data_IF_930768367521
#
_entry.id   IF_930768367521
#
_cell.length_a   1.000
_cell.length_b   1.000
_cell.length_c   1.000
_cell.angle_alpha   90.00
_cell.angle_beta   90.00
_cell.angle_gamma   90.00
#
_symmetry.space_group_name_H-M   'P 1'
#
loop_
_entity.id
_entity.type
_entity.pdbx_description
1 polymer ?
#
# COMPACT_ATOMS: atom_id res chain seq x y z
N UNK A 1 3.37 21.39 -5.07
CA UNK A 1 1.67 21.17 -4.64
C UNK A 1 1.78 19.79 -5.03
N UNK A 2 1.23 18.68 -4.23
CA UNK A 2 1.01 17.15 -4.03
C UNK A 2 -0.14 16.86 -3.82
N UNK A 3 -0.95 16.14 -4.51
CA UNK A 3 -2.17 16.13 -4.49
C UNK A 3 -2.40 14.17 -4.48
N UNK A 4 -2.69 13.87 -3.54
CA UNK A 4 -3.08 12.26 -3.24
C UNK A 4 -4.35 12.17 -3.57
N UNK A 5 -4.32 11.36 -4.88
CA UNK A 5 -6.08 11.09 -5.08
C UNK A 5 -6.45 9.50 -5.41
N UNK A 6 -7.47 9.29 -5.29
CA UNK A 6 -8.11 8.02 -5.65
C UNK A 6 -8.80 7.82 -6.98
N UNK A 7 -8.18 6.56 -7.64
CA UNK A 7 -8.20 6.43 -9.04
C UNK A 7 -9.38 5.97 -9.26
N UNK A 8 -10.59 6.47 -10.58
CA UNK A 8 -11.54 5.50 -11.08
C UNK A 8 -11.27 4.62 -12.03
N UNK A 9 -10.15 4.31 -12.08
CA UNK A 9 -9.54 2.91 -12.84
C UNK A 9 -8.92 3.24 -14.40
N UNK A 10 -8.99 4.13 -14.53
CA UNK A 10 -8.26 4.69 -15.59
C UNK A 10 -7.21 5.47 -15.54
N UNK A 11 -6.92 5.98 -14.88
CA UNK A 11 -5.05 6.93 -14.92
C UNK A 11 -4.31 5.87 -15.06
N UNK A 12 -2.99 6.28 -15.52
CA UNK A 12 -1.70 5.57 -15.98
C UNK A 12 -0.88 6.57 -15.01
N UNK A 13 -0.25 5.71 -15.17
CA UNK A 13 1.19 6.32 -14.57
C UNK A 13 2.44 6.38 -15.55
N UNK A 14 2.61 7.59 -15.19
CA UNK A 14 3.77 8.29 -16.41
C UNK A 14 5.46 7.87 -16.51
N UNK A 15 5.41 7.49 -15.47
CA UNK A 15 6.90 6.58 -15.09
C UNK A 15 6.65 5.03 -15.94
N UNK A 16 6.11 4.12 -14.69
CA UNK A 16 5.99 2.83 -15.77
C UNK A 16 4.79 2.13 -16.31
N UNK A 17 3.92 3.71 -17.01
CA UNK A 17 2.69 2.68 -17.60
C UNK A 17 1.48 2.13 -17.19
N UNK A 18 1.48 1.47 -15.89
CA UNK A 18 0.63 1.06 -15.62
C UNK A 18 -0.62 1.76 -15.22
N UNK A 19 -1.71 1.23 -15.32
CA UNK A 19 -3.17 1.65 -14.80
C UNK A 19 -3.33 2.02 -13.28
N UNK A 20 -3.31 3.00 -13.29
CA UNK A 20 -4.02 2.78 -11.51
C UNK A 20 -5.50 1.89 -11.36
N UNK A 21 -5.48 0.91 -10.69
CA UNK A 21 -7.10 0.46 -10.92
C UNK A 21 -7.62 1.09 -10.13
N UNK A 22 -8.94 1.12 -9.70
CA UNK A 22 -10.30 1.42 -9.23
C UNK A 22 -9.93 1.56 -7.43
N UNK A 23 -10.05 2.52 -7.34
CA UNK A 23 -10.13 2.89 -5.56
C UNK A 23 -8.84 2.89 -5.54
N UNK A 24 -8.02 2.58 -5.97
CA UNK A 24 -6.08 2.65 -5.86
C UNK A 24 -5.85 4.09 -5.59
N UNK A 25 -4.25 4.40 -5.21
CA UNK A 25 -4.31 5.64 -4.86
C UNK A 25 -2.81 6.36 -5.82
N UNK A 26 -3.34 7.43 -5.94
CA UNK A 26 -2.07 8.23 -7.09
C UNK A 26 -1.44 9.25 -6.50
N UNK A 27 -0.34 9.96 -6.73
CA UNK A 27 -0.08 10.81 -6.53
C UNK A 27 -0.09 11.76 -8.15
N UNK A 28 -0.60 12.98 -7.80
CA UNK A 28 -0.35 14.25 -9.48
C UNK A 28 0.65 15.00 -8.45
N UNK A 29 1.54 15.33 -9.06
CA UNK A 29 2.70 16.30 -9.25
C UNK A 29 3.23 17.32 -10.07
N UNK A 30 3.43 18.41 -9.77
CA UNK A 30 4.07 19.18 -11.53
C UNK A 30 5.32 19.21 -11.48
N UNK A 31 6.00 18.65 -12.26
CA UNK A 31 7.37 18.44 -12.55
C UNK A 31 7.74 18.77 -13.86
N UNK A 32 9.14 19.47 -13.81
CA UNK A 32 10.27 19.60 -15.20
C UNK A 32 11.42 19.09 -14.48
N UNK A 33 11.82 18.14 -15.60
CA UNK A 33 13.20 17.58 -15.69
C UNK A 33 13.37 16.72 -14.64
N UNK A 34 12.56 16.30 -13.99
CA UNK A 34 12.09 15.02 -12.43
C UNK A 34 11.81 15.97 -11.46
N UNK A 35 12.31 17.27 -11.03
CA UNK A 35 12.13 17.98 -10.18
C UNK A 35 10.85 18.55 -10.30
N UNK A 36 10.19 18.52 -8.94
CA UNK A 36 8.86 19.68 -8.73
C UNK A 36 9.76 21.02 -9.06
N UNK A 37 8.52 21.87 -10.37
CA UNK A 37 8.01 23.05 -10.40
C UNK A 37 7.14 23.63 -10.51
N UNK A 38 6.72 24.52 -10.12
CA UNK A 38 4.95 24.65 -9.61
C UNK A 38 4.58 25.74 -10.64
N UNK A 39 5.44 26.31 -11.43
CA UNK A 39 5.13 27.87 -12.64
C UNK A 39 4.66 26.82 -13.47
N UNK A 40 6.57 26.35 -14.18
CA UNK A 40 6.63 25.89 -15.23
C UNK A 40 6.48 24.10 -15.49
N UNK A 41 5.83 23.43 -14.47
CA UNK A 41 6.13 21.94 -14.42
C UNK A 41 4.98 21.38 -15.02
N UNK A 42 5.33 20.53 -15.77
CA UNK A 42 4.13 19.99 -16.51
C UNK A 42 3.66 18.81 -15.52
N UNK A 43 2.17 18.86 -15.37
CA UNK A 43 1.41 17.69 -14.40
C UNK A 43 1.70 16.11 -14.97
N UNK A 44 2.34 15.42 -13.65
CA UNK A 44 2.41 14.32 -14.00
C UNK A 44 1.58 13.22 -13.00
N UNK A 45 1.58 11.93 -12.85
CA UNK A 45 1.14 10.98 -12.32
C UNK A 45 1.04 9.68 -12.03
N UNK A 46 1.84 9.62 -11.01
CA UNK A 46 2.64 8.37 -10.20
C UNK A 46 1.64 7.55 -9.43
N UNK A 47 1.87 6.90 -9.86
CA UNK A 47 1.38 5.26 -8.74
C UNK A 47 2.09 5.33 -7.50
N UNK A 48 1.85 4.90 -6.50
CA UNK A 48 1.92 4.84 -5.20
C UNK A 48 3.80 4.87 -5.01
N UNK A 49 3.95 3.09 -5.90
CA UNK A 49 5.02 2.77 -5.98
C UNK A 49 6.09 4.00 -6.65
N UNK A 50 5.79 4.04 -8.08
CA UNK A 50 7.04 4.84 -8.24
C UNK A 50 7.10 6.46 -7.96
N UNK A 51 5.52 6.88 -7.21
CA UNK A 51 5.98 8.22 -5.80
C UNK A 51 6.54 7.54 -5.11
N UNK A 52 7.35 6.70 -4.32
CA UNK A 52 7.63 6.36 -2.98
C UNK A 52 9.20 6.20 -4.03
N UNK A 53 9.38 5.70 -4.84
CA UNK A 53 10.61 5.58 -5.78
C UNK A 53 11.59 7.30 -5.47
N UNK A 54 10.28 8.00 -5.90
CA UNK A 54 10.85 9.26 -6.56
C UNK A 54 11.07 10.29 -4.99
N UNK A 55 10.61 9.25 -3.48
CA UNK A 55 10.57 10.13 -2.38
C UNK A 55 9.24 10.95 -1.90
N UNK A 56 8.43 10.71 -2.67
CA UNK A 56 7.37 11.85 -2.95
C UNK A 56 6.31 11.16 -2.08
N UNK A 57 6.96 9.86 -1.59
CA UNK A 57 5.80 8.81 -0.17
C UNK A 57 6.65 8.08 0.45
N UNK A 58 6.42 8.61 1.80
CA UNK A 58 6.68 7.68 2.79
C UNK A 58 5.75 6.89 3.01
N UNK A 59 5.90 5.23 2.82
CA UNK A 59 5.00 4.02 3.78
C UNK A 59 5.79 4.06 4.83
N UNK A 60 4.91 3.87 5.79
CA UNK A 60 4.81 3.15 7.61
C UNK A 60 3.74 2.17 7.80
N UNK A 61 3.98 1.43 8.94
CA UNK A 61 3.36 0.39 8.86
C UNK A 61 3.47 0.49 10.51
N UNK A 62 1.91 0.74 10.77
CA UNK A 62 1.51 0.93 12.69
C UNK A 62 0.76 0.29 12.84
N UNK A 63 0.95 -0.59 13.89
CA UNK A 63 0.32 -1.68 14.53
C UNK A 63 -0.80 -2.59 13.22
N UNK A 64 0.02 -2.73 12.39
CA UNK A 64 -0.11 -3.75 11.13
C UNK A 64 -1.25 -2.86 10.25
N UNK A 65 -1.60 -1.53 10.40
CA UNK A 65 -1.75 -1.07 9.20
C UNK A 65 -0.97 -0.26 8.39
N UNK A 66 -0.75 -0.33 7.19
CA UNK A 66 -0.20 -0.13 6.09
C UNK A 66 -0.17 1.95 6.17
N UNK A 67 0.57 3.02 6.46
CA UNK A 67 -0.12 3.88 6.13
C UNK A 67 0.59 4.78 5.17
N UNK A 68 0.44 5.79 3.81
CA UNK A 68 0.63 6.35 3.25
C UNK A 68 0.83 7.65 3.68
N UNK A 69 2.50 8.68 3.55
CA UNK A 69 2.08 9.98 3.84
C UNK A 69 2.51 10.64 2.55
N UNK A 70 1.80 11.56 1.68
CA UNK A 70 2.79 12.13 1.10
C UNK A 70 3.32 13.75 1.47
N UNK A 71 4.09 13.61 1.39
CA UNK A 71 5.21 15.12 1.87
C UNK A 71 4.83 16.06 1.07
N UNK A 72 4.86 17.30 1.30
CA UNK A 72 5.14 18.52 0.19
C UNK A 72 6.85 19.19 0.46
N UNK A 73 7.54 19.36 -0.63
CA UNK A 73 8.88 19.87 -0.94
C UNK A 73 9.28 20.14 0.06
N UNK A 74 8.78 21.49 1.38
CA UNK A 74 9.09 21.86 1.79
C UNK A 74 9.88 21.60 3.24
N UNK A 75 9.18 20.23 3.44
CA UNK A 75 9.77 19.55 4.80
C UNK A 75 11.21 18.77 4.33
N UNK A 76 11.86 19.32 4.16
CA UNK A 76 13.76 18.55 4.11
C UNK A 76 14.16 19.01 5.60
N UNK A 77 13.80 17.33 6.02
CA UNK A 77 14.34 17.25 7.68
C UNK A 77 13.84 16.06 8.24
N UNK A 78 13.03 14.86 7.15
CA UNK A 78 13.16 13.58 8.17
C UNK A 78 13.90 12.54 6.97
N UNK A 79 14.95 12.51 8.04
CA UNK A 79 15.57 11.38 8.02
C UNK A 79 14.83 10.17 6.92
N UNK A 80 15.98 9.20 6.04
CA UNK A 80 15.28 8.13 4.91
C UNK A 80 14.88 7.07 6.24
N UNK A 81 13.98 6.93 7.07
CA UNK A 81 13.84 5.89 7.88
C UNK A 81 13.76 4.11 6.77
N UNK A 82 14.94 3.43 7.63
CA UNK A 82 15.56 2.27 6.25
C UNK A 82 14.23 1.72 6.33
N UNK A 83 14.00 0.77 4.73
CA UNK A 83 12.98 0.26 4.47
C UNK A 83 12.78 -1.38 5.28
N UNK A 84 12.18 -1.41 6.59
CA UNK A 84 11.71 -3.00 6.85
C UNK A 84 11.37 -3.61 5.87
N UNK A 85 11.85 -4.47 6.22
CA UNK A 85 11.90 -5.61 4.96
C UNK A 85 10.57 -6.50 4.95
N UNK A 86 9.72 -6.66 4.34
CA UNK A 86 8.44 -7.42 4.17
C UNK A 86 8.23 -8.12 5.40
N UNK A 87 7.34 -8.53 6.17
CA UNK A 87 7.51 -9.91 7.11
C UNK A 87 6.73 -10.76 6.49
N UNK A 88 7.74 -11.64 6.62
CA UNK A 88 7.38 -13.26 6.03
C UNK A 88 6.01 -13.65 6.32
N UNK A 89 5.08 -14.40 5.16
CA UNK A 89 4.10 -14.81 5.35
C UNK A 89 3.55 -15.66 7.01
N UNK A 90 2.46 -15.12 7.28
CA UNK A 90 1.56 -15.76 8.60
C UNK A 90 0.84 -16.99 7.96
N UNK A 91 1.37 -18.26 8.01
CA UNK A 91 1.02 -19.53 7.37
C UNK A 91 -0.60 -19.43 8.42
N UNK A 92 -1.58 -19.57 7.66
CA UNK A 92 -2.45 -20.19 8.65
C UNK A 92 -2.96 -21.03 9.88
N UNK A 93 -3.41 -20.47 10.75
CA UNK A 93 -3.26 -20.95 12.12
C UNK A 93 -4.11 -22.26 11.96
N UNK A 94 -4.11 -23.50 11.57
CA UNK A 94 -5.60 -24.39 11.86
C UNK A 94 -5.97 -24.93 12.87
N UNK A 95 -7.42 -24.36 12.95
CA UNK A 95 -8.28 -24.41 14.55
C UNK A 95 -8.23 -26.07 14.58
N UNK A 96 -7.90 -26.51 15.87
CA UNK A 96 -8.20 -27.69 16.46
C UNK A 96 -9.80 -28.22 16.63
N UNK A 97 -9.79 -28.95 15.74
CA UNK A 97 -10.86 -30.06 15.85
C UNK A 97 -11.29 -30.34 17.32
N UNK A 98 -12.51 -30.00 17.60
CA UNK A 98 -13.18 -30.80 19.26
C UNK A 98 -13.64 -31.89 19.24
N UNK A 99 -13.06 -32.69 19.65
CA UNK A 99 -13.46 -33.88 19.94
C UNK A 99 -14.56 -34.15 21.01
N UNK A 100 -15.69 -34.42 20.16
CA UNK A 100 -17.14 -34.71 20.72
C UNK A 100 -16.85 -36.59 20.99
N UNK A 101 -16.51 -36.62 22.64
CA UNK A 101 -16.73 -38.18 22.88
C UNK A 101 -18.59 -37.96 23.75
N UNK A 102 -18.96 -39.13 22.46
CA UNK A 102 -20.33 -39.44 22.56
C UNK A 102 -20.11 -40.95 23.24
N UNK A 103 -21.02 -40.79 24.09
CA UNK A 103 -20.81 -42.21 25.10
C UNK A 103 -21.54 -43.59 24.09
N UNK A 104 -21.34 -44.61 24.65
CA UNK A 104 -22.09 -45.81 24.44
C UNK A 104 -23.09 -46.17 24.98
N UNK A 105 -24.12 -46.39 24.15
CA UNK A 105 -24.95 -47.41 24.31
C UNK A 105 -25.68 -48.95 23.63
N UNK A 106 -25.26 -49.93 24.64
CA UNK A 106 -25.43 -51.32 24.00
C UNK A 106 -26.81 -51.38 23.72
N UNK A 107 -27.62 -52.40 22.77
CA UNK A 107 -28.61 -53.01 22.38
C UNK A 107 -28.14 -54.39 21.96
N UNK A 108 -28.39 -55.14 22.89
CA UNK A 108 -28.09 -56.57 22.45
C UNK A 108 -30.00 -56.81 21.56
N UNK A 109 -30.18 -57.55 21.06
CA UNK A 109 -31.22 -58.31 20.69
C UNK A 109 -31.16 -58.91 19.23
N UNK A 110 -31.06 -60.48 19.19
CA UNK A 110 -31.67 -61.51 18.01
C UNK A 110 -30.63 -62.23 17.59
#
# INVERSE_FOLDING_TARGET
MRIGTISQGKIKCDKCGQTVVYADRYLIVKEKNGVEDEENGEVKRYCVKCAAEKGYVQTRQEKGERILTFFQAAEKGLEPVEPVEPAESVEPVVSPEEKVEDGEENEDNG
#
